data_IF_520378969103
#
_entry.id   IF_520378969103
#
_cell.length_a   1.000
_cell.length_b   1.000
_cell.length_c   1.000
_cell.angle_alpha   90.00
_cell.angle_beta   90.00
_cell.angle_gamma   90.00
#
_symmetry.space_group_name_H-M   'P 1'
#
loop_
_entity.id
_entity.type
_entity.pdbx_description
1 polymer ?
#
# COMPACT_ATOMS: atom_id res chain seq x y z
N UNK A 1 -14.21 -33.15 -0.23
CA UNK A 1 -13.13 -32.19 -1.35
C UNK A 1 -13.71 -31.03 -0.71
N UNK A 2 -13.85 -29.84 0.11
CA UNK A 2 -14.27 -28.48 0.30
C UNK A 2 -12.86 -27.70 0.22
N UNK A 3 -13.40 -27.28 -1.32
CA UNK A 3 -12.03 -26.10 -1.88
C UNK A 3 -12.20 -24.90 -1.36
N UNK A 4 -12.23 -24.29 0.24
CA UNK A 4 -12.64 -24.11 0.72
C UNK A 4 -11.71 -22.37 0.61
N UNK A 5 -12.41 -21.35 -0.28
CA UNK A 5 -12.07 -20.29 -0.48
C UNK A 5 -13.23 -19.62 -1.59
N UNK A 6 -13.17 -18.47 -1.19
CA UNK A 6 -14.61 -17.38 -1.69
C UNK A 6 -14.20 -16.85 -2.88
N UNK A 7 -12.90 -16.83 -3.38
CA UNK A 7 -12.51 -16.36 -5.01
C UNK A 7 -12.88 -17.00 -5.99
N UNK A 8 -12.99 -16.47 -7.10
CA UNK A 8 -13.41 -17.22 -8.17
C UNK A 8 -11.51 -17.42 -8.97
N UNK A 9 -11.50 -18.30 -9.98
CA UNK A 9 -10.07 -18.89 -11.03
C UNK A 9 -10.09 -16.94 -11.43
N UNK A 10 -8.74 -16.37 -11.17
CA UNK A 10 -8.49 -15.28 -11.72
C UNK A 10 -8.45 -15.63 -13.41
N UNK A 11 -8.69 -14.72 -14.10
CA UNK A 11 -8.69 -14.85 -15.82
C UNK A 11 -7.44 -14.25 -16.38
N UNK A 12 -6.64 -13.21 -15.65
CA UNK A 12 -5.46 -12.74 -15.97
C UNK A 12 -4.14 -13.53 -15.13
N UNK A 13 -4.43 -14.92 -14.41
CA UNK A 13 -3.49 -15.51 -13.59
C UNK A 13 -4.18 -17.12 -13.59
N UNK A 14 -3.35 -17.87 -13.74
CA UNK A 14 -4.03 -19.14 -13.92
C UNK A 14 -3.72 -19.77 -12.13
N UNK A 15 -4.79 -19.41 -11.45
CA UNK A 15 -4.41 -20.29 -9.88
C UNK A 15 -4.70 -21.47 -10.17
N UNK A 16 -3.87 -22.69 -9.24
CA UNK A 16 -4.37 -23.80 -9.52
C UNK A 16 -5.39 -24.12 -8.32
N UNK A 17 -6.01 -22.98 -7.65
CA UNK A 17 -6.97 -23.09 -6.30
C UNK A 17 -7.69 -22.13 -6.38
N UNK A 18 -9.17 -21.57 -5.74
CA UNK A 18 -9.78 -21.15 -5.58
C UNK A 18 -8.95 -20.09 -4.05
N UNK A 19 -8.72 -19.04 -3.78
CA UNK A 19 -8.04 -18.44 -2.72
C UNK A 19 -8.95 -17.65 -1.97
N UNK A 20 -8.81 -18.09 -0.33
CA UNK A 20 -9.51 -17.21 0.50
C UNK A 20 -8.86 -15.51 0.29
N UNK A 21 -9.88 -14.80 -0.06
CA UNK A 21 -9.54 -13.64 0.51
C UNK A 21 -9.83 -12.62 1.52
N UNK A 22 -9.37 -11.76 2.32
CA UNK A 22 -9.80 -10.95 3.41
C UNK A 22 -9.42 -9.98 2.79
N UNK A 23 -10.62 -9.01 3.14
CA UNK A 23 -10.44 -7.63 3.31
C UNK A 23 -10.69 -6.61 4.04
N UNK A 24 -9.31 -5.83 4.63
CA UNK A 24 -9.51 -5.15 5.99
C UNK A 24 -9.94 -3.12 5.16
N UNK A 25 -11.04 -2.82 6.19
CA UNK A 25 -11.45 -1.95 5.97
C UNK A 25 -11.82 -1.08 7.18
N UNK A 26 -11.39 0.19 7.39
CA UNK A 26 -12.01 1.18 8.71
C UNK A 26 -12.99 2.92 8.05
N UNK A 27 -14.48 2.21 8.46
CA UNK A 27 -14.96 3.76 7.87
C UNK A 27 -14.19 5.12 8.41
N UNK A 28 -13.63 5.04 9.70
CA UNK A 28 -13.03 6.01 10.37
C UNK A 28 -11.85 7.01 9.15
N UNK A 29 -11.32 6.22 8.01
CA UNK A 29 -10.00 6.87 7.13
C UNK A 29 -11.21 7.74 6.34
N UNK A 30 -12.09 8.25 6.13
CA UNK A 30 -12.78 8.87 5.54
C UNK A 30 -13.01 10.29 6.19
N UNK A 31 -12.83 10.18 7.01
CA UNK A 31 -12.99 11.78 8.12
C UNK A 31 -11.51 11.92 8.07
N UNK A 32 -10.26 11.38 7.92
CA UNK A 32 -9.24 12.01 8.14
C UNK A 32 -9.06 13.20 7.29
N UNK A 33 -8.06 14.11 7.86
CA UNK A 33 -7.70 15.40 6.83
C UNK A 33 -6.15 15.99 7.11
N UNK A 34 -5.62 15.83 6.56
CA UNK A 34 -4.27 16.17 7.02
C UNK A 34 -3.98 17.75 7.00
N UNK A 35 -4.33 18.44 5.60
CA UNK A 35 -4.96 19.87 5.75
C UNK A 35 -5.53 20.00 4.51
N UNK A 36 -6.04 21.47 4.34
CA UNK A 36 -6.99 21.54 3.62
C UNK A 36 -6.53 21.72 2.15
N UNK A 37 -4.52 22.18 1.90
CA UNK A 37 -3.83 21.66 0.83
C UNK A 37 -3.03 20.76 0.68
N UNK A 38 -2.96 19.62 1.79
CA UNK A 38 -1.79 18.01 1.43
C UNK A 38 -2.32 17.72 0.22
N UNK A 39 -1.56 17.05 -0.48
CA UNK A 39 -1.89 16.45 -1.69
C UNK A 39 -2.26 14.46 -1.19
N UNK A 40 -2.11 14.15 -0.16
CA UNK A 40 -2.33 12.94 0.46
C UNK A 40 -3.64 13.27 1.36
N UNK A 41 -5.00 12.60 0.51
CA UNK A 41 -6.26 12.64 0.88
C UNK A 41 -6.49 11.23 1.30
N UNK A 42 -6.50 11.22 2.36
CA UNK A 42 -7.31 9.34 3.36
C UNK A 42 -8.76 9.09 2.80
N UNK A 43 -9.25 9.77 2.28
CA UNK A 43 -10.80 9.75 1.78
C UNK A 43 -10.31 8.65 0.49
N UNK A 44 -9.62 8.83 -0.54
CA UNK A 44 -9.66 7.87 -1.42
C UNK A 44 -9.36 6.30 -1.01
N UNK A 45 -9.21 5.88 0.34
CA UNK A 45 -9.60 4.29 0.73
C UNK A 45 -10.90 4.17 0.32
N UNK A 46 -12.01 5.15 1.05
CA UNK A 46 -13.50 5.09 1.30
C UNK A 46 -13.97 5.11 -0.20
N UNK A 47 -13.34 6.29 -1.36
CA UNK A 47 -13.85 5.98 -2.31
C UNK A 47 -13.24 4.67 -3.02
N UNK A 48 -12.38 4.13 -3.04
CA UNK A 48 -12.07 2.94 -3.78
C UNK A 48 -12.73 1.69 -2.74
N UNK A 49 -12.96 1.80 -2.13
CA UNK A 49 -14.18 1.32 -0.83
C UNK A 49 -15.45 0.80 -1.66
N UNK A 50 -15.62 2.15 -1.67
CA UNK A 50 -17.48 2.75 -2.31
C UNK A 50 -17.46 1.70 -3.71
N UNK A 51 -16.43 1.68 -4.48
CA UNK A 51 -16.47 1.14 -5.90
C UNK A 51 -16.50 -0.43 -5.37
N UNK A 52 -15.65 -1.14 -4.59
CA UNK A 52 -15.54 -2.45 -4.36
C UNK A 52 -16.98 -2.90 -4.40
N UNK A 53 -17.81 -2.11 -3.53
CA UNK A 53 -18.83 -2.17 -2.82
C UNK A 53 -20.31 -2.20 -4.11
N UNK A 54 -19.95 -1.10 -4.99
CA UNK A 54 -21.07 -0.85 -6.13
C UNK A 54 -20.80 -1.91 -7.09
N UNK A 55 -19.55 -2.71 -7.66
CA UNK A 55 -19.48 -3.50 -8.36
C UNK A 55 -19.81 -5.04 -7.60
N UNK A 56 -20.26 -5.38 -6.38
CA UNK A 56 -21.10 -6.44 -6.30
C UNK A 56 -19.07 -7.51 -5.76
N UNK A 57 -18.44 -6.74 -5.39
CA UNK A 57 -16.76 -7.83 -5.25
C UNK A 57 -17.03 -7.70 -3.74
N UNK A 58 -17.90 -7.34 -2.89
CA UNK A 58 -17.84 -7.30 -0.97
C UNK A 58 -17.66 -8.45 -0.59
N UNK A 59 -19.03 -9.49 -1.23
CA UNK A 59 -19.93 -10.89 -0.93
C UNK A 59 -18.13 -11.75 -1.36
N UNK A 60 -17.60 -11.54 -2.38
CA UNK A 60 -16.87 -12.86 -2.51
C UNK A 60 -15.17 -12.99 -1.64
N UNK A 61 -15.44 -11.81 -0.56
CA UNK A 61 -14.06 -11.79 0.53
C UNK A 61 -14.57 -11.65 1.67
N UNK A 62 -13.76 -12.35 2.72
CA UNK A 62 -14.23 -12.08 3.92
C UNK A 62 -13.79 -10.59 4.41
N UNK A 63 -14.68 -9.73 5.18
CA UNK A 63 -14.42 -8.29 4.97
C UNK A 63 -14.25 -7.82 6.79
N UNK A 64 -13.40 -7.66 7.09
CA UNK A 64 -12.85 -7.56 7.99
C UNK A 64 -12.25 -6.02 9.00
N UNK A 65 -12.98 -5.94 10.00
CA UNK A 65 -12.87 -4.71 10.61
C UNK A 65 -12.11 -4.70 11.73
N UNK A 66 -10.49 -4.45 11.78
CA UNK A 66 -9.40 -4.58 12.71
C UNK A 66 -9.30 -3.94 13.90
N UNK A 67 -8.97 -4.21 15.23
CA UNK A 67 -8.54 -3.32 16.55
C UNK A 67 -8.04 -2.09 15.70
N UNK A 68 -7.47 -0.58 16.51
CA UNK A 68 -6.19 -0.27 16.09
C UNK A 68 -4.73 -0.49 16.16
N UNK A 69 -3.78 -0.85 16.01
CA UNK A 69 -2.74 -1.36 16.53
C UNK A 69 -2.47 -0.25 17.95
N UNK A 70 -1.69 -1.72 18.88
CA UNK A 70 -1.22 -1.18 20.45
C UNK A 70 0.00 -0.69 19.85
N UNK A 71 0.41 0.77 21.33
CA UNK A 71 1.77 0.88 21.49
C UNK A 71 2.62 0.09 20.70
N UNK A 72 2.24 -1.27 21.56
CA UNK A 72 3.92 -2.15 22.01
C UNK A 72 4.11 -2.55 20.87
N UNK A 73 2.89 -2.94 19.92
CA UNK A 73 3.49 -3.08 18.52
C UNK A 73 3.74 -2.64 17.42
N UNK A 74 3.88 -0.79 17.33
CA UNK A 74 4.03 -0.11 17.10
C UNK A 74 5.79 -0.24 17.30
N UNK A 75 6.04 0.00 18.24
CA UNK A 75 7.45 -0.15 19.80
C UNK A 75 8.08 -1.31 18.91
N UNK A 76 7.86 -2.59 17.93
CA UNK A 76 8.52 -3.25 17.72
C UNK A 76 9.57 -2.83 16.29
N UNK A 77 9.14 -1.87 15.82
CA UNK A 77 9.82 -1.03 15.11
C UNK A 77 10.38 0.01 15.12
N UNK A 78 9.64 1.40 15.62
CA UNK A 78 9.60 2.30 16.03
C UNK A 78 10.04 2.47 17.22
N UNK A 79 11.16 3.72 17.23
CA UNK A 79 11.72 3.99 19.14
C UNK A 79 10.27 4.34 19.71
N UNK A 80 11.02 4.01 21.01
CA UNK A 80 10.22 4.70 22.50
C UNK A 80 9.47 5.81 21.93
N UNK A 81 10.62 6.63 22.58
CA UNK A 81 10.72 8.46 22.06
C UNK A 81 9.83 8.60 20.81
N UNK A 82 9.89 8.43 19.42
CA UNK A 82 8.89 8.70 18.52
C UNK A 82 7.66 8.40 18.76
N UNK A 83 7.56 6.94 19.42
CA UNK A 83 6.38 6.83 19.36
C UNK A 83 5.22 7.68 20.60
N UNK A 84 6.19 7.98 21.82
CA UNK A 84 5.45 8.66 22.27
C UNK A 84 5.61 10.32 21.87
N UNK A 85 5.91 10.70 20.79
CA UNK A 85 6.22 11.76 20.31
C UNK A 85 5.02 12.19 19.29
N UNK A 86 4.44 10.75 18.41
CA UNK A 86 3.28 11.11 17.57
C UNK A 86 2.25 10.97 18.31
N UNK A 87 2.18 9.61 19.50
CA UNK A 87 0.49 10.09 20.57
C UNK A 87 0.72 11.08 20.84
N UNK A 88 1.93 12.10 21.08
CA UNK A 88 0.98 13.41 22.50
C UNK A 88 0.88 14.48 20.86
N UNK A 89 1.36 14.38 20.00
CA UNK A 89 1.23 15.63 18.80
C UNK A 89 -0.59 15.80 18.22
N UNK A 90 -0.62 16.69 18.59
CA UNK A 90 -1.55 17.33 18.06
C UNK A 90 -1.35 18.87 17.24
N UNK A 91 -2.28 19.33 16.90
CA UNK A 91 -2.07 20.53 16.11
C UNK A 91 -1.63 21.82 17.38
N UNK A 92 -2.60 21.75 18.54
CA UNK A 92 -2.39 22.76 19.70
C UNK A 92 -1.32 22.48 20.30
N UNK A 93 -0.70 21.38 20.85
CA UNK A 93 0.58 21.15 20.96
C UNK A 93 2.03 21.09 20.44
N UNK A 94 1.55 21.74 19.17
CA UNK A 94 2.88 22.42 18.08
C UNK A 94 2.70 23.22 18.15
N UNK A 95 1.28 24.15 17.94
CA UNK A 95 1.56 25.71 17.92
C UNK A 95 1.65 26.20 19.22
N UNK A 96 1.14 25.36 20.30
CA UNK A 96 1.80 26.14 21.40
C UNK A 96 3.38 25.67 22.14
N UNK A 97 3.95 25.23 21.30
CA UNK A 97 5.58 24.81 21.74
C UNK A 97 5.92 23.80 22.76
N UNK A 98 4.46 23.26 23.39
CA UNK A 98 5.27 22.68 24.32
C UNK A 98 5.45 20.88 24.14
N UNK A 99 5.86 20.82 22.32
CA UNK A 99 6.59 20.13 22.28
C UNK A 99 8.02 20.68 21.18
N UNK A 100 8.59 21.15 22.41
CA UNK A 100 9.93 22.57 22.76
C UNK A 100 11.49 21.36 22.25
N UNK A 101 11.30 20.13 22.18
CA UNK A 101 11.62 18.52 21.62
C UNK A 101 11.89 19.06 19.93
N UNK A 102 10.95 19.09 18.85
CA UNK A 102 10.70 19.23 18.10
C UNK A 102 11.77 19.72 17.04
N UNK A 103 11.84 20.94 17.71
CA UNK A 103 12.77 22.51 17.24
C UNK A 103 14.61 21.43 17.08
N UNK A 104 14.61 20.64 17.76
CA UNK A 104 16.10 20.19 17.80
C UNK A 104 16.48 19.08 17.38
N UNK A 105 15.32 17.73 17.61
CA UNK A 105 15.42 16.61 16.97
C UNK A 105 15.20 16.43 15.44
N UNK A 106 15.66 16.34 14.36
CA UNK A 106 14.90 15.74 12.88
C UNK A 106 13.71 14.80 13.18
N UNK A 107 13.29 14.41 13.81
CA UNK A 107 11.69 13.38 13.50
C UNK A 107 11.07 13.84 12.10
N UNK A 108 11.70 14.61 11.17
CA UNK A 108 10.33 14.82 10.03
C UNK A 108 9.28 15.46 10.77
N UNK A 109 8.84 15.83 11.48
CA UNK A 109 7.38 16.02 11.95
C UNK A 109 7.52 17.78 12.19
N UNK A 110 6.23 18.18 12.28
CA UNK A 110 5.74 19.45 12.45
C UNK A 110 6.38 21.06 11.42
N UNK A 111 7.85 20.95 10.89
CA UNK A 111 8.54 21.43 10.42
C UNK A 111 8.35 21.47 8.48
N UNK A 112 8.32 20.50 8.15
CA UNK A 112 7.94 19.84 6.94
C UNK A 112 7.07 19.68 6.65
N UNK A 113 6.02 21.10 5.73
CA UNK A 113 5.01 20.40 4.39
C UNK A 113 4.44 19.26 4.94
N UNK A 114 5.17 18.54 4.49
CA UNK A 114 4.93 17.07 3.72
C UNK A 114 4.42 15.80 5.03
N UNK A 115 4.86 16.35 6.73
CA UNK A 115 3.95 15.44 7.65
C UNK A 115 3.95 16.79 8.92
N UNK A 116 2.75 17.09 8.13
CA UNK A 116 2.02 18.11 9.72
C UNK A 116 1.81 17.30 10.60
N UNK A 117 1.08 17.87 12.14
CA UNK A 117 0.54 17.11 12.85
C UNK A 117 -1.31 17.85 12.23
N UNK A 118 -1.81 16.64 12.51
CA UNK A 118 -3.00 16.64 12.33
C UNK A 118 -4.12 16.32 13.31
N UNK A 119 -5.45 16.64 13.73
CA UNK A 119 -6.53 16.07 14.02
C UNK A 119 -6.47 15.15 14.27
N UNK A 120 -6.31 13.71 15.30
CA UNK A 120 -6.42 12.16 15.20
C UNK A 120 -5.45 11.49 14.68
N UNK A 121 -4.09 12.28 14.36
CA UNK A 121 -2.96 11.88 13.79
C UNK A 121 -2.79 10.15 14.17
N UNK A 122 -2.36 10.10 15.65
CA UNK A 122 -2.20 8.39 16.53
C UNK A 122 -3.46 7.81 15.85
N UNK A 123 -4.51 8.10 15.90
CA UNK A 123 -5.36 7.10 15.75
C UNK A 123 -5.59 6.90 14.29
N UNK A 124 -5.08 7.56 13.50
CA UNK A 124 -4.91 7.07 11.72
C UNK A 124 -3.68 6.76 11.56
N UNK A 125 -2.59 6.79 12.24
CA UNK A 125 -1.78 5.67 12.31
C UNK A 125 -1.93 4.34 12.66
N UNK A 126 -2.55 4.34 14.18
CA UNK A 126 -2.94 3.02 14.68
C UNK A 126 -3.71 2.33 14.00
N UNK A 127 -4.62 3.50 13.27
CA UNK A 127 -5.80 2.23 12.21
C UNK A 127 -5.18 1.47 10.92
N UNK A 128 -4.17 2.16 10.31
CA UNK A 128 -3.71 1.39 8.70
C UNK A 128 -2.47 0.39 9.39
N UNK A 129 -2.40 0.76 10.61
CA UNK A 129 -1.27 -0.38 10.73
C UNK A 129 -1.34 -1.44 11.48
N UNK A 130 -2.66 -1.35 12.54
CA UNK A 130 -3.46 -2.43 12.91
C UNK A 130 -4.36 -3.15 11.70
N UNK A 131 -4.51 -2.58 10.74
CA UNK A 131 -4.75 -3.14 9.08
C UNK A 131 -3.83 -4.19 9.18
N UNK A 132 -2.89 -3.53 8.73
CA UNK A 132 -1.60 -4.63 7.90
C UNK A 132 -0.97 -5.45 8.61
N UNK A 133 -0.50 -5.38 10.42
CA UNK A 133 -1.14 -6.29 11.32
C UNK A 133 -2.11 -7.76 11.21
N UNK A 134 -3.07 -7.30 10.99
CA UNK A 134 -3.97 -7.98 11.09
C UNK A 134 -4.10 -8.95 10.02
N UNK A 135 -3.72 -8.26 8.61
CA UNK A 135 -3.95 -8.95 7.54
C UNK A 135 -2.58 -9.85 7.38
N UNK A 136 -1.03 -9.53 7.84
CA UNK A 136 -0.29 -10.80 8.19
C UNK A 136 -0.74 -11.99 9.11
N UNK A 137 -0.89 -11.39 10.32
CA UNK A 137 -1.48 -12.93 10.92
C UNK A 137 -2.23 -13.30 10.74
N UNK A 138 -3.37 -12.78 9.54
CA UNK A 138 -4.33 -14.20 9.06
C UNK A 138 -3.65 -14.94 7.89
N UNK A 139 -2.61 -14.20 6.78
CA UNK A 139 -1.73 -14.76 6.38
C UNK A 139 -0.85 -15.95 7.01
N UNK A 140 -0.28 -15.52 8.11
CA UNK A 140 0.70 -16.45 9.01
C UNK A 140 0.24 -17.86 9.63
N UNK A 141 -1.14 -17.42 10.19
CA UNK A 141 -2.38 -18.45 10.31
C UNK A 141 -3.02 -18.80 9.61
N UNK A 142 -2.78 -19.39 8.21
CA UNK A 142 -3.41 -20.01 7.34
C UNK A 142 -4.83 -20.01 6.90
N UNK A 143 -5.44 -18.73 7.58
CA UNK A 143 -6.81 -18.14 7.72
C UNK A 143 -7.19 -17.49 6.04
N UNK A 144 -6.10 -16.76 5.35
CA UNK A 144 -6.62 -16.41 4.38
C UNK A 144 -4.97 -16.65 3.21
N UNK A 145 -5.15 -16.52 2.12
CA UNK A 145 -4.38 -16.64 0.91
C UNK A 145 -3.90 -15.60 0.22
N UNK A 146 -4.76 -14.58 0.72
CA UNK A 146 -4.97 -12.90 -0.17
C UNK A 146 -5.41 -12.19 0.83
N UNK A 147 -4.80 -10.98 1.49
CA UNK A 147 -5.24 -10.50 2.57
C UNK A 147 -4.89 -8.89 1.74
N UNK A 148 -6.12 -8.29 2.14
CA UNK A 148 -6.08 -6.62 1.17
C UNK A 148 -5.96 -5.46 2.34
N UNK A 149 -5.17 -4.75 2.45
CA UNK A 149 -5.38 -3.24 3.56
C UNK A 149 -5.25 -2.17 2.42
N UNK A 150 -5.79 -1.66 1.84
CA UNK A 150 -5.35 -0.28 0.77
C UNK A 150 -5.19 1.00 1.75
N UNK A 151 -5.58 1.03 3.55
CA UNK A 151 -5.29 2.04 4.12
C UNK A 151 -3.74 1.97 4.55
N UNK A 152 -3.20 0.74 4.70
CA UNK A 152 -1.50 1.27 4.87
C UNK A 152 -0.30 0.82 3.33
N UNK A 153 0.94 0.41 3.88
CA UNK A 153 1.44 1.02 2.81
C UNK A 153 2.00 2.00 2.52
N UNK A 154 2.69 2.51 3.91
CA UNK A 154 3.40 3.96 4.40
C UNK A 154 4.90 3.62 4.33
N UNK A 155 5.43 3.26 3.18
CA UNK A 155 7.09 3.13 3.20
C UNK A 155 7.92 3.92 3.70
N UNK A 156 7.80 5.00 3.52
CA UNK A 156 8.97 5.89 4.06
C UNK A 156 9.45 6.39 5.02
N UNK A 157 8.17 5.83 6.16
CA UNK A 157 8.44 6.18 7.68
C UNK A 157 9.44 5.14 8.49
N UNK A 158 10.58 6.12 9.01
CA UNK A 158 11.89 5.50 9.17
C UNK A 158 11.49 5.02 11.11
N UNK A 159 12.48 4.30 11.41
CA UNK A 159 12.39 3.52 12.84
C UNK A 159 12.03 4.90 13.78
N UNK A 160 12.56 6.33 13.56
CA UNK A 160 12.52 7.38 14.43
C UNK A 160 12.71 8.59 13.53
N UNK A 161 11.68 8.80 12.58
CA UNK A 161 11.38 9.98 11.53
C UNK A 161 9.83 9.77 10.84
N UNK A 162 9.26 10.71 10.88
CA UNK A 162 8.18 11.04 9.90
C UNK A 162 8.64 11.40 8.40
N UNK A 163 8.39 10.89 7.07
CA UNK A 163 8.86 11.04 5.63
C UNK A 163 7.76 10.80 4.67
N UNK A 164 7.49 11.77 3.82
CA UNK A 164 7.21 11.59 2.49
C UNK A 164 5.34 10.94 2.98
N UNK A 165 4.73 11.86 3.49
CA UNK A 165 3.29 11.55 4.25
C UNK A 165 3.61 10.40 5.08
N UNK A 166 4.56 9.49 5.72
CA UNK A 166 4.30 8.83 6.25
C UNK A 166 4.89 8.43 7.50
N UNK A 167 4.48 8.65 8.93
CA UNK A 167 4.69 8.28 10.00
C UNK A 167 4.77 7.12 11.15
N UNK A 168 4.02 6.19 10.55
CA UNK A 168 4.21 4.47 11.01
C UNK A 168 4.94 3.56 9.83
N UNK A 169 5.36 2.49 9.72
CA UNK A 169 5.81 1.80 8.91
C UNK A 169 4.77 0.58 8.79
N UNK A 170 3.98 0.73 8.51
CA UNK A 170 2.67 -0.31 9.15
C UNK A 170 3.58 -1.90 7.99
N UNK A 171 4.39 -1.57 6.90
CA UNK A 171 4.80 -2.79 6.48
C UNK A 171 5.96 -3.11 6.87
N UNK A 172 6.85 -2.86 7.43
CA UNK A 172 8.13 -3.28 8.31
C UNK A 172 7.08 -3.95 9.98
N UNK A 173 6.32 -3.63 10.08
CA UNK A 173 5.66 -4.29 11.40
C UNK A 173 4.62 -5.36 10.80
N UNK A 174 4.08 -5.38 9.41
CA UNK A 174 3.70 -6.49 9.07
C UNK A 174 4.60 -7.49 8.35
N UNK A 175 5.54 -7.06 7.92
CA UNK A 175 6.79 -8.33 7.69
C UNK A 175 7.58 -8.72 8.81
N UNK A 176 7.75 -8.18 9.97
CA UNK A 176 7.73 -8.77 11.52
C UNK A 176 7.55 -9.47 11.67
N UNK A 177 5.68 -9.23 12.01
CA UNK A 177 4.73 -10.20 12.05
C UNK A 177 4.70 -11.76 11.44
N UNK A 178 4.97 -11.44 10.15
CA UNK A 178 5.56 -12.55 9.04
C UNK A 178 6.29 -13.68 9.45
N UNK A 179 7.50 -12.55 10.12
CA UNK A 179 8.88 -13.45 10.08
C UNK A 179 8.50 -13.82 11.85
N UNK A 180 7.95 -13.96 12.69
CA UNK A 180 7.81 -13.94 13.82
C UNK A 180 8.56 -15.29 14.15
N UNK A 181 8.40 -15.74 15.49
CA UNK A 181 8.63 -16.82 16.00
C UNK A 181 7.62 -17.83 16.21
N UNK A 182 6.39 -17.71 15.70
CA UNK A 182 5.15 -18.45 15.84
C UNK A 182 5.45 -19.92 15.13
N UNK A 183 4.43 -21.15 15.02
CA UNK A 183 4.40 -21.93 14.18
C UNK A 183 3.97 -21.76 12.78
N UNK A 184 3.32 -20.07 12.64
CA UNK A 184 2.98 -19.66 11.09
C UNK A 184 3.84 -18.76 10.56
N UNK A 185 5.58 -18.70 11.48
CA UNK A 185 6.47 -18.28 10.88
C UNK A 185 6.76 -18.10 9.56
N UNK A 186 7.06 -17.23 8.71
CA UNK A 186 7.59 -17.05 7.00
C UNK A 186 9.23 -17.53 7.85
N UNK A 187 9.71 -17.92 6.67
CA UNK A 187 11.63 -17.92 7.31
C UNK A 187 11.86 -16.80 5.77
N UNK A 188 11.21 -16.71 4.79
CA UNK A 188 11.76 -15.35 3.86
C UNK A 188 10.26 -14.54 3.13
N UNK A 189 10.46 -13.74 3.06
CA UNK A 189 9.43 -12.94 3.02
C UNK A 189 9.81 -11.54 2.10
N UNK A 190 9.58 -11.73 0.72
CA UNK A 190 9.39 -11.24 -0.58
C UNK A 190 9.00 -9.99 -0.43
N UNK A 191 9.26 -8.15 -0.14
CA UNK A 191 8.70 -7.19 -0.50
C UNK A 191 9.08 -6.69 -1.84
N UNK A 192 7.62 -6.26 -2.39
CA UNK A 192 7.37 -5.91 -3.92
C UNK A 192 7.09 -4.57 -3.45
N UNK A 193 7.74 -3.27 -4.26
CA UNK A 193 7.10 -1.90 -4.42
C UNK A 193 7.10 -1.39 -5.61
N UNK A 194 5.52 -1.49 -6.05
CA UNK A 194 5.17 -0.14 -7.00
C UNK A 194 4.88 1.21 -7.00
N UNK A 195 5.07 1.36 -6.19
CA UNK A 195 4.79 2.62 -6.12
C UNK A 195 5.71 3.95 -6.72
N UNK A 196 5.59 5.06 -6.73
CA UNK A 196 6.60 5.74 -7.91
C UNK A 196 7.64 6.20 -7.12
N UNK A 197 7.79 5.99 -6.05
CA UNK A 197 8.68 6.29 -5.17
C UNK A 197 9.83 4.93 -4.45
N UNK A 198 10.79 5.72 -4.55
CA UNK A 198 11.49 4.21 -3.64
C UNK A 198 11.27 4.11 -2.48
N UNK A 199 11.05 2.81 -1.82
CA UNK A 199 10.66 2.07 -0.99
C UNK A 199 11.62 2.25 0.09
N UNK A 200 12.42 3.52 0.27
CA UNK A 200 13.78 3.83 1.37
C UNK A 200 13.35 2.99 2.85
N UNK A 201 12.07 3.76 3.59
CA UNK A 201 12.05 3.13 4.66
C UNK A 201 11.81 1.36 4.73
N UNK A 202 11.33 0.97 4.11
CA UNK A 202 11.25 -1.02 4.27
C UNK A 202 12.49 -1.16 3.79
N UNK A 203 13.09 -0.43 2.85
CA UNK A 203 14.67 -0.97 2.51
C UNK A 203 15.36 -1.27 3.62
N UNK A 204 15.63 0.34 4.46
CA UNK A 204 16.72 0.33 5.29
C UNK A 204 16.51 -0.32 6.46
N UNK A 205 14.79 -0.58 6.51
CA UNK A 205 15.05 -1.48 7.88
C UNK A 205 14.83 -3.23 7.99
N UNK A 206 15.20 -3.09 6.75
CA UNK A 206 15.79 -4.66 6.15
C UNK A 206 17.43 -4.73 5.48
N UNK A 207 18.05 -3.80 5.55
CA UNK A 207 18.94 -3.79 4.41
C UNK A 207 20.57 -4.48 5.05
N UNK A 208 20.19 -4.97 6.20
CA UNK A 208 21.32 -6.29 6.74
C UNK A 208 20.55 -7.64 6.64
N UNK A 209 19.68 -8.11 6.62
CA UNK A 209 18.96 -9.00 6.49
C UNK A 209 18.42 -9.89 5.34
N UNK A 210 18.90 -11.02 5.27
CA UNK A 210 18.86 -12.43 4.36
C UNK A 210 17.23 -12.70 4.35
N UNK A 211 16.45 -12.93 5.40
CA UNK A 211 15.44 -12.86 5.78
C UNK A 211 13.88 -12.36 4.86
N UNK A 212 14.81 -10.98 4.23
CA UNK A 212 13.58 -9.79 3.52
C UNK A 212 14.53 -9.56 2.27
N UNK A 213 13.80 -10.33 1.50
CA UNK A 213 14.37 -9.23 -0.17
C UNK A 213 13.11 -7.99 0.01
N UNK A 214 13.63 -6.95 -0.72
CA UNK A 214 13.18 -5.75 -0.66
C UNK A 214 13.61 -5.55 -2.33
N UNK A 215 12.74 -5.30 -3.20
CA UNK A 215 12.21 -5.06 -4.49
C UNK A 215 11.41 -3.78 -4.97
N UNK A 216 11.78 -2.86 -4.97
CA UNK A 216 11.50 -1.59 -5.23
C UNK A 216 11.63 -1.00 -6.79
N UNK A 217 10.56 -0.63 -7.82
CA UNK A 217 10.60 -0.32 -8.67
C UNK A 217 9.96 0.97 -9.10
N UNK A 218 11.04 2.39 -9.01
CA UNK A 218 10.61 3.48 -9.06
C UNK A 218 11.23 4.34 -9.43
N UNK A 219 10.66 5.48 -10.14
CA UNK A 219 11.53 6.71 -10.61
C UNK A 219 11.99 7.56 -9.91
N UNK A 220 13.35 7.60 -10.81
CA UNK A 220 14.97 8.20 -10.30
C UNK A 220 15.41 8.80 -11.33
N UNK A 221 16.15 10.07 -10.25
CA UNK A 221 16.73 10.89 -11.35
C UNK A 221 16.29 12.25 -11.19
N UNK A 222 16.03 13.29 -12.27
CA UNK A 222 15.79 14.72 -11.77
C UNK A 222 14.27 14.96 -12.31
N UNK A 223 13.41 16.27 -11.31
CA UNK A 223 12.17 16.10 -11.54
C UNK A 223 12.35 17.35 -12.58
N UNK A 224 11.03 17.73 -13.50
CA UNK A 224 11.16 18.67 -14.12
C UNK A 224 11.46 20.23 -13.49
N UNK A 225 11.82 20.63 -12.60
CA UNK A 225 12.07 21.88 -11.76
C UNK A 225 13.55 21.59 -11.48
N UNK A 226 14.35 20.77 -11.69
CA UNK A 226 15.61 20.70 -11.48
C UNK A 226 15.73 19.70 -10.57
N UNK A 227 15.30 19.68 -9.41
CA UNK A 227 15.57 18.61 -8.00
C UNK A 227 15.58 17.53 -8.56
N UNK A 228 15.38 16.79 -6.95
CA UNK A 228 16.05 15.26 -7.37
C UNK A 228 14.51 15.00 -7.00
N UNK A 229 14.06 13.73 -7.59
CA UNK A 229 13.06 12.68 -7.48
C UNK A 229 12.82 12.47 -5.76
N UNK A 230 11.81 12.49 -5.32
CA UNK A 230 11.86 11.80 -3.56
C UNK A 230 12.06 10.26 -3.68
N UNK A 231 12.41 9.56 -2.78
CA UNK A 231 13.44 10.73 -1.74
C UNK A 231 15.04 10.76 -1.89
N UNK A 232 15.28 10.19 -3.20
CA UNK A 232 16.72 10.34 -4.02
C UNK A 232 17.54 9.31 -3.34
N UNK A 233 17.20 8.39 -3.11
CA UNK A 233 17.36 6.89 -2.93
C UNK A 233 17.39 5.77 -3.97
N UNK A 234 17.78 4.58 -4.41
CA UNK A 234 17.22 3.44 -4.76
C UNK A 234 17.84 3.49 -6.18
N UNK A 235 19.71 3.80 -5.90
CA UNK A 235 20.15 3.85 -7.19
C UNK A 235 20.38 2.02 -7.00
N UNK A 236 20.64 1.75 -8.51
CA UNK A 236 20.93 0.00 -8.59
C UNK A 236 22.00 -0.64 -8.21
N UNK A 237 23.20 0.23 -7.67
CA UNK A 237 24.13 -0.25 -7.11
C UNK A 237 24.09 -0.19 -5.47
N UNK A 238 22.80 -0.09 -5.08
CA UNK A 238 22.72 -0.43 -3.58
C UNK A 238 21.84 -1.33 -3.26
N UNK A 239 22.70 -2.43 -2.90
CA UNK A 239 22.64 -3.93 -2.67
C UNK A 239 22.07 -4.22 -1.66
N UNK A 240 22.12 -3.86 -0.49
CA UNK A 240 22.12 -4.17 1.08
C UNK A 240 23.42 -4.28 1.52
N UNK A 241 23.81 -4.68 2.49
CA UNK A 241 24.95 -4.81 3.60
C UNK A 241 24.66 -5.89 4.13
N UNK A 242 25.96 -6.71 4.77
CA UNK A 242 26.20 -7.64 5.87
C UNK A 242 25.67 -8.50 5.47
N UNK A 243 24.53 -9.36 5.96
CA UNK A 243 23.80 -10.67 5.44
C UNK A 243 22.80 -10.44 4.37
N UNK A 244 22.16 -8.85 4.52
CA UNK A 244 21.47 -8.19 3.39
C UNK A 244 22.37 -8.05 1.90
N UNK A 245 23.36 -7.83 1.83
CA UNK A 245 23.91 -8.34 0.34
C UNK A 245 23.34 -8.78 -0.93
N UNK A 246 22.77 -8.21 -1.64
CA UNK A 246 22.39 -8.56 -2.99
C UNK A 246 20.83 -8.85 -2.71
N UNK A 247 20.25 -9.04 -1.07
CA UNK A 247 18.62 -8.86 -0.53
C UNK A 247 17.50 -7.53 -1.15
N UNK A 248 18.51 -6.70 -1.08
CA UNK A 248 18.35 -5.16 -1.24
C UNK A 248 18.08 -5.22 -3.17
N UNK A 249 16.60 -4.87 -3.87
CA UNK A 249 17.38 -5.06 -4.81
C UNK A 249 16.15 -3.43 -5.77
N UNK A 250 16.73 -2.95 -6.62
CA UNK A 250 16.52 -1.51 -6.75
C UNK A 250 16.24 -1.62 -8.57
N UNK A 251 15.23 -1.16 -9.09
CA UNK A 251 14.66 -0.49 -10.39
C UNK A 251 14.63 0.47 -10.69
N UNK A 252 15.69 1.39 -10.73
CA UNK A 252 15.38 2.99 -10.97
C UNK A 252 15.24 3.28 -12.35
N UNK A 253 14.07 3.93 -12.44
CA UNK A 253 13.28 4.10 -13.92
C UNK A 253 13.34 5.87 -14.09
N UNK A 254 13.75 6.08 -15.19
CA UNK A 254 13.11 7.41 -15.88
C UNK A 254 11.70 7.79 -15.83
N UNK A 255 11.30 8.98 -15.68
CA UNK A 255 9.94 9.70 -16.02
C UNK A 255 8.96 8.90 -17.47
N UNK A 256 7.91 8.89 -17.71
CA UNK A 256 7.27 8.50 -18.97
C UNK A 256 7.32 7.04 -18.63
N UNK A 257 7.40 5.93 -18.22
CA UNK A 257 7.57 4.47 -18.47
C UNK A 257 6.11 3.79 -18.18
N UNK A 258 5.71 3.76 -19.20
CA UNK A 258 4.33 3.14 -19.85
C UNK A 258 4.24 1.47 -19.51
N UNK A 259 3.44 0.89 -19.81
CA UNK A 259 2.82 -0.52 -19.24
C UNK A 259 3.75 -1.80 -19.98
N UNK A 260 3.68 -1.56 -21.33
CA UNK A 260 4.76 -2.45 -21.85
C UNK A 260 6.63 -2.34 -21.38
N UNK A 261 7.02 -1.26 -21.06
CA UNK A 261 8.29 -0.99 -20.45
C UNK A 261 8.40 -1.56 -19.43
N UNK A 262 7.45 -1.12 -18.50
CA UNK A 262 7.39 -1.44 -17.24
C UNK A 262 7.54 -3.30 -16.73
N UNK A 263 6.80 -3.97 -17.95
CA UNK A 263 6.39 -4.97 -17.54
C UNK A 263 7.35 -6.09 -18.02
N UNK A 264 8.40 -5.54 -19.25
CA UNK A 264 9.31 -5.95 -19.80
C UNK A 264 10.68 -5.73 -18.92
N UNK A 265 10.32 -5.17 -17.40
CA UNK A 265 11.32 -5.18 -16.54
C UNK A 265 10.83 -5.46 -15.42
N UNK A 266 9.20 -5.67 -15.09
CA UNK A 266 8.73 -6.57 -13.61
C UNK A 266 9.22 -7.80 -13.51
N UNK A 267 8.09 -8.60 -15.01
CA UNK A 267 8.00 -9.72 -15.24
C UNK A 267 9.76 -10.79 -15.07
N UNK A 268 10.59 -10.40 -15.57
CA UNK A 268 11.98 -11.34 -15.78
C UNK A 268 12.10 -11.13 -14.03
N UNK A 269 12.19 -9.68 -13.73
CA UNK A 269 12.77 -9.48 -12.76
C UNK A 269 12.46 -10.09 -11.50
N UNK A 270 11.26 -10.01 -11.57
CA UNK A 270 10.27 -10.60 -10.45
C UNK A 270 10.42 -12.15 -10.47
N UNK A 271 10.28 -13.26 -11.45
CA UNK A 271 10.63 -14.38 -11.67
C UNK A 271 12.08 -14.87 -11.08
N UNK A 272 12.86 -14.05 -11.55
CA UNK A 272 14.64 -14.04 -11.30
C UNK A 272 14.37 -14.30 -9.57
N UNK A 273 13.84 -13.31 -8.87
CA UNK A 273 13.88 -13.26 -7.60
C UNK A 273 12.71 -14.51 -6.74
N UNK A 274 11.75 -14.36 -6.85
CA UNK A 274 11.31 -15.91 -7.08
C UNK A 274 12.31 -17.01 -7.06
N UNK A 275 12.53 -16.89 -7.95
CA UNK A 275 13.59 -18.31 -8.20
C UNK A 275 14.70 -18.46 -7.22
N UNK A 276 15.25 -17.51 -6.98
CA UNK A 276 16.92 -17.33 -6.16
C UNK A 276 16.38 -17.09 -5.02
N UNK A 277 15.35 -16.79 -4.36
CA UNK A 277 15.34 -16.22 -3.14
C UNK A 277 13.91 -16.69 -2.15
N UNK A 278 12.98 -18.01 -3.18
CA UNK A 278 12.09 -18.48 -3.22
C UNK A 278 11.04 -17.84 -2.06
N UNK A 279 10.55 -17.19 -1.67
CA UNK A 279 9.93 -16.55 -0.81
C UNK A 279 9.17 -17.54 -0.42
N UNK A 280 8.43 -17.33 0.78
CA UNK A 280 7.42 -18.31 1.16
C UNK A 280 6.30 -17.33 1.62
N UNK A 281 6.25 -16.03 1.38
CA UNK A 281 5.21 -15.17 1.27
C UNK A 281 5.80 -13.72 0.84
N UNK A 282 4.59 -13.13 0.39
CA UNK A 282 5.03 -11.61 -0.58
C UNK A 282 4.18 -10.50 -0.31
N UNK A 283 4.87 -9.39 0.03
CA UNK A 283 3.97 -8.23 0.19
C UNK A 283 4.36 -7.49 -1.03
N UNK A 284 3.17 -6.73 -1.27
CA UNK A 284 2.84 -6.16 -2.44
C UNK A 284 2.33 -5.04 -1.92
N UNK A 285 3.26 -3.58 -1.80
CA UNK A 285 2.63 -2.05 -1.86
C UNK A 285 2.42 -1.56 -3.03
N UNK A 286 1.37 -1.58 -3.28
CA UNK A 286 0.14 -0.83 -4.85
C UNK A 286 0.07 0.30 -4.40
N UNK A 287 1.33 1.28 -4.29
CA UNK A 287 1.29 2.86 -4.37
C UNK A 287 0.89 3.08 -5.99
N UNK A 288 -0.01 3.75 -6.04
CA UNK A 288 -1.15 4.08 -7.31
C UNK A 288 -0.37 5.20 -7.75
N UNK A 289 0.63 6.29 -7.40
CA UNK A 289 1.15 7.80 -8.06
C UNK A 289 2.16 6.85 -9.33
N UNK A 290 2.34 5.80 -9.27
CA UNK A 290 2.89 5.04 -10.70
C UNK A 290 2.07 5.30 -11.89
N UNK A 291 0.67 5.80 -11.62
CA UNK A 291 -0.38 6.07 -13.08
C UNK A 291 -0.30 6.73 -13.51
N UNK A 292 -0.46 6.98 -14.63
CA UNK A 292 -0.52 7.97 -15.67
C UNK A 292 -1.92 8.68 -14.87
N UNK A 293 -1.43 10.04 -15.21
CA UNK A 293 -1.76 11.55 -14.59
C UNK A 293 -2.26 11.40 -13.35
N UNK A 294 -1.12 10.82 -12.59
CA UNK A 294 -0.88 11.29 -11.24
C UNK A 294 0.04 12.64 -10.95
N UNK A 295 -0.60 13.22 -9.57
CA UNK A 295 -0.07 14.85 -9.98
C UNK A 295 1.36 14.87 -9.21
N UNK A 296 1.88 13.40 -8.95
CA UNK A 296 3.26 13.28 -8.21
C UNK A 296 4.18 12.62 -8.79
N UNK A 297 3.76 11.40 -9.04
CA UNK A 297 4.86 9.79 -9.49
C UNK A 297 5.64 10.58 -11.20
N UNK A 298 4.66 10.82 -12.24
CA UNK A 298 5.00 10.96 -12.88
C UNK A 298 5.98 9.87 -13.84
N UNK A 299 4.69 8.09 -13.72
CA UNK A 299 4.87 7.53 -14.32
C UNK A 299 3.88 7.21 -15.37
N UNK A 300 3.46 6.29 -16.00
CA UNK A 300 2.58 6.68 -17.50
C UNK A 300 1.91 4.90 -17.24
N UNK A 301 1.58 4.58 -16.27
CA UNK A 301 1.24 3.03 -16.48
C UNK A 301 -0.21 3.40 -16.54
N UNK A 302 -1.39 2.40 -17.24
CA UNK A 302 -2.64 2.19 -16.90
C UNK A 302 -3.04 1.45 -15.31
N UNK A 303 -4.53 1.42 -15.37
CA UNK A 303 -4.38 0.57 -14.51
C UNK A 303 -4.76 -1.10 -14.72
N UNK A 304 -5.07 -0.97 -15.99
CA UNK A 304 -4.73 -2.76 -16.20
C UNK A 304 -3.10 -2.71 -15.92
N UNK A 305 -2.07 -1.87 -16.73
CA UNK A 305 -0.91 -2.44 -16.24
C UNK A 305 -0.33 -2.35 -14.83
N UNK A 306 -0.90 -1.15 -14.39
CA UNK A 306 -0.29 -1.94 -12.65
C UNK A 306 -0.91 -3.22 -12.23
N UNK A 307 -2.25 -3.27 -12.33
CA UNK A 307 -2.69 -4.65 -11.66
C UNK A 307 -2.44 -6.14 -12.11
N UNK A 308 -1.97 -5.84 -13.67
CA UNK A 308 -0.78 -6.79 -14.68
C UNK A 308 0.34 -7.32 -13.02
N UNK A 309 0.79 -6.35 -12.28
CA UNK A 309 1.60 -7.06 -10.98
C UNK A 309 0.93 -7.76 -9.74
N UNK A 310 0.01 -7.19 -9.41
CA UNK A 310 -0.69 -8.13 -8.36
C UNK A 310 -1.30 -9.37 -9.27
N UNK A 311 -1.82 -9.57 -10.93
CA UNK A 311 -2.11 -10.55 -10.64
C UNK A 311 -0.60 -11.42 -11.66
N UNK A 312 0.35 -11.25 -12.02
CA UNK A 312 1.68 -11.85 -11.57
C UNK A 312 1.79 -12.18 -10.36
N UNK A 313 2.16 -11.60 -9.70
CA UNK A 313 2.72 -11.98 -8.16
C UNK A 313 1.55 -13.14 -7.72
N UNK A 314 0.25 -13.10 -7.66
CA UNK A 314 -1.08 -13.73 -7.93
C UNK A 314 -0.57 -15.21 -7.95
N UNK A 315 -0.09 -15.33 -9.45
CA UNK A 315 0.24 -16.76 -10.55
C UNK A 315 1.19 -17.58 -9.50
N UNK A 316 1.82 -16.54 -8.88
CA UNK A 316 3.05 -17.94 -7.88
C UNK A 316 2.81 -18.59 -6.92
N UNK A 317 1.11 -18.28 -6.56
CA UNK A 317 0.13 -19.34 -5.49
C UNK A 317 0.86 -18.91 -3.86
N UNK A 318 1.53 -18.28 -3.62
CA UNK A 318 1.94 -17.70 -2.89
C UNK A 318 1.25 -17.06 -1.69
N UNK A 319 1.07 -16.83 -0.11
CA UNK A 319 0.27 -16.11 0.44
C UNK A 319 0.99 -14.35 0.06
N UNK A 320 -0.31 -13.63 -0.33
CA UNK A 320 0.11 -12.12 -0.85
C UNK A 320 -0.48 -11.51 0.19
N UNK A 321 0.14 -10.51 0.56
CA UNK A 321 -0.34 -9.11 1.06
C UNK A 321 -0.23 -8.11 0.14
N UNK A 322 -1.53 -7.54 0.10
CA UNK A 322 -1.42 -6.14 -0.72
C UNK A 322 -1.89 -4.71 -0.12
N UNK A 323 -0.96 -4.16 -0.14
CA UNK A 323 -0.63 -2.55 0.84
C UNK A 323 -1.32 -1.63 -0.26
N UNK A 324 -1.58 -0.70 0.15
CA UNK A 324 -1.95 0.64 -0.69
C UNK A 324 -0.73 1.31 -0.89
N UNK A 325 -0.25 2.41 -0.77
CA UNK A 325 0.84 3.62 -0.87
C UNK A 325 0.58 5.04 -1.37
N UNK A 326 1.23 5.03 -2.04
CA UNK A 326 1.15 6.70 -2.57
C UNK A 326 -0.20 6.55 -3.83
N UNK A 327 -0.32 7.64 -4.51
CA UNK A 327 -1.22 7.54 -5.09
C UNK A 327 -2.47 9.80 -4.91
N UNK A 328 -2.13 10.56 -5.82
CA UNK A 328 -2.66 11.86 -5.23
C UNK A 328 -3.75 12.05 -6.69
N UNK A 329 -4.03 11.46 -7.46
CA UNK A 329 -5.41 11.75 -8.76
C UNK A 329 -6.25 10.91 -7.38
N UNK A 330 -6.94 11.20 -6.22
CA UNK A 330 -7.61 10.08 -6.08
C UNK A 330 -8.76 8.99 -6.71
N UNK A 331 -9.28 10.14 -8.01
CA UNK A 331 -10.41 8.85 -8.35
C UNK A 331 -9.27 7.80 -9.42
N UNK A 332 -8.19 7.62 -9.85
CA UNK A 332 -7.28 7.30 -10.41
C UNK A 332 -7.19 6.23 -9.68
N UNK A 333 -6.83 6.40 -8.27
CA UNK A 333 -6.24 5.40 -7.19
C UNK A 333 -7.38 4.51 -6.95
N UNK A 334 -8.47 5.07 -6.42
CA UNK A 334 -9.91 4.38 -6.47
C UNK A 334 -10.16 3.64 -7.40
N UNK A 335 -9.64 3.28 -8.69
CA UNK A 335 -9.99 2.58 -9.74
C UNK A 335 -9.15 1.77 -10.08
N UNK A 336 -7.89 2.32 -9.55
CA UNK A 336 -7.01 1.19 -9.33
C UNK A 336 -6.79 -0.13 -8.56
N UNK A 337 -7.25 0.68 -7.07
CA UNK A 337 -7.36 -0.07 -6.13
C UNK A 337 -8.66 -0.91 -6.37
N UNK A 338 -9.65 -0.67 -6.43
CA UNK A 338 -11.03 -1.24 -6.80
C UNK A 338 -10.82 -2.71 -8.07
N UNK A 339 -10.15 -2.04 -8.98
CA UNK A 339 -9.37 -3.37 -9.87
C UNK A 339 -8.45 -4.14 -9.79
N UNK A 340 -7.77 -3.89 -9.06
CA UNK A 340 -6.60 -4.78 -8.35
C UNK A 340 -7.45 -5.87 -7.07
N UNK A 341 -8.47 -5.16 -6.22
CA UNK A 341 -9.11 -5.61 -5.85
C UNK A 341 -9.87 -7.15 -6.45
N UNK A 342 -10.45 -6.63 -7.81
CA UNK A 342 -11.02 -7.38 -8.58
C UNK A 342 -10.15 -8.99 -9.13
N UNK A 343 -8.68 -8.05 -9.47
CA UNK A 343 -7.71 -9.75 -9.77
C UNK A 343 -7.59 -10.37 -8.78
N UNK A 344 -7.44 -9.69 -7.49
CA UNK A 344 -6.97 -10.58 -6.22
C UNK A 344 -8.46 -11.79 -6.04
N UNK A 345 -9.59 -11.57 -6.32
CA UNK A 345 -10.84 -12.23 -5.87
C UNK A 345 -10.87 -13.50 -7.52
N UNK A 346 -10.38 -13.11 -8.58
CA UNK A 346 -10.66 -13.50 -9.95
C UNK A 346 -11.65 -12.94 -10.81
N UNK A 347 -12.13 -12.02 -10.51
CA UNK A 347 -13.09 -11.01 -11.02
C UNK A 347 -13.18 -10.14 -11.91
N UNK A 348 -12.23 -9.76 -12.47
CA UNK A 348 -11.35 -8.85 -12.97
C UNK A 348 -11.70 -8.83 -15.06
N UNK A 349 -12.39 -10.21 -15.21
CA UNK A 349 -13.34 -9.83 -16.27
C UNK A 349 -14.86 -9.52 -16.56
N UNK A 350 -15.37 -10.21 -14.93
CA UNK A 350 -16.61 -9.46 -14.96
C UNK A 350 -16.91 -7.90 -14.70
N UNK A 351 -15.88 -7.17 -13.99
CA UNK A 351 -16.06 -6.16 -14.36
C UNK A 351 -16.29 -5.12 -15.54
N UNK A 352 -17.67 -4.74 -15.71
CA UNK A 352 -17.86 -3.28 -16.64
C UNK A 352 -17.60 -2.43 -16.11
N UNK A 353 -16.76 -1.61 -17.41
CA UNK A 353 -15.84 -0.49 -17.94
C UNK A 353 -16.86 0.54 -17.24
N UNK A 354 -18.15 0.83 -17.27
CA UNK A 354 -18.61 1.80 -16.70
C UNK A 354 -18.66 2.04 -15.19
N UNK A 355 -18.21 2.96 -14.67
CA UNK A 355 -18.42 3.05 -13.17
C UNK A 355 -20.02 3.18 -12.62
N UNK A 356 -20.18 2.28 -11.82
CA UNK A 356 -21.42 2.33 -11.13
C UNK A 356 -21.59 3.44 -10.28
N UNK A 357 -22.84 3.91 -9.83
CA UNK A 357 -22.84 5.00 -8.95
C UNK A 357 -23.13 4.38 -7.42
N UNK A 358 -22.20 5.07 -7.08
CA UNK A 358 -21.40 4.73 -5.73
C UNK A 358 -21.35 6.23 -4.64
N UNK A 359 -22.23 7.38 -5.06
CA UNK A 359 -21.66 8.58 -4.77
C UNK A 359 -20.48 9.46 -4.17
N UNK A 360 -19.70 8.88 -4.89
CA UNK A 360 -18.30 9.96 -5.86
C UNK A 360 -18.75 10.19 -7.02
N UNK A 361 -19.27 9.94 -7.73
CA UNK A 361 -19.81 9.54 -9.11
C UNK A 361 -19.04 10.99 -9.78
N UNK A 362 -19.32 12.09 -9.29
CA UNK A 362 -18.69 13.50 -9.85
C UNK A 362 -17.24 13.92 -9.84
N UNK A 363 -16.81 12.74 -9.34
CA UNK A 363 -14.94 12.51 -9.18
C UNK A 363 -14.64 12.18 -10.49
N UNK A 364 -15.30 11.46 -11.38
CA UNK A 364 -15.33 9.99 -12.62
C UNK A 364 -15.29 10.89 -13.51
N UNK A 365 -16.12 12.39 -13.74
CA UNK A 365 -16.87 12.69 -14.60
C UNK A 365 -15.78 13.58 -16.35
N UNK A 366 -14.31 13.57 -15.55
CA UNK A 366 -13.24 13.78 -16.40
C UNK A 366 -12.40 12.55 -16.71
N UNK A 367 -12.72 11.60 -15.93
CA UNK A 367 -12.55 10.31 -16.57
C UNK A 367 -13.00 9.57 -17.69
N UNK A 368 -14.19 10.08 -17.91
CA UNK A 368 -15.86 9.68 -18.97
C UNK A 368 -16.17 8.23 -17.89
N UNK A 369 -16.40 8.55 -16.41
CA UNK A 369 -17.00 7.38 -15.44
C UNK A 369 -16.98 5.92 -16.21
N UNK A 370 -15.63 5.45 -16.77
CA UNK A 370 -14.48 4.84 -16.95
C UNK A 370 -14.13 4.60 -16.16
N UNK A 371 -14.00 2.73 -15.74
CA UNK A 371 -12.89 2.44 -14.70
C UNK A 371 -11.42 2.23 -15.70
N UNK A 372 -11.16 2.16 -16.71
CA UNK A 372 -10.32 1.84 -17.27
C UNK A 372 -10.39 3.28 -18.17
N UNK A 373 -9.90 4.27 -17.55
CA UNK A 373 -9.22 5.57 -18.31
C UNK A 373 -8.48 5.93 -19.11
N UNK A 374 -8.47 6.82 -20.64
CA UNK A 374 -7.64 6.81 -21.57
C UNK A 374 -6.00 7.37 -20.88
N UNK A 375 -5.37 6.91 -21.55
CA UNK A 375 -3.85 6.75 -20.71
C UNK A 375 -3.50 7.28 -22.36
N UNK A 376 -2.14 8.41 -22.33
CA UNK A 376 -1.50 8.59 -23.52
C UNK A 376 -0.96 7.85 -24.17
N UNK A 377 -0.72 7.85 -25.74
CA UNK A 377 -0.65 6.65 -26.60
C UNK A 377 1.00 6.89 -26.55
N UNK A 378 1.86 5.52 -26.07
CA UNK A 378 3.14 5.34 -26.13
C UNK A 378 4.24 5.51 -27.08
N UNK A 379 4.71 6.74 -27.13
CA UNK A 379 5.84 6.80 -28.19
C UNK A 379 6.78 6.14 -27.73
N UNK A 380 7.35 5.75 -29.12
CA UNK A 380 8.55 4.44 -28.89
C UNK A 380 9.80 5.62 -28.64
N UNK A 381 9.90 5.17 -27.27
CA UNK A 381 11.65 5.77 -27.06
C UNK A 381 12.43 5.19 -26.82
N UNK A 382 13.36 5.09 -27.76
CA UNK A 382 14.61 4.19 -28.07
C UNK A 382 15.07 4.25 -26.73
N UNK A 383 15.76 5.59 -26.18
CA UNK A 383 16.91 5.83 -25.16
C UNK A 383 15.88 4.75 -23.72
N UNK A 384 15.14 5.55 -23.86
CA UNK A 384 14.05 5.14 -22.50
C UNK A 384 14.35 3.48 -22.37
N UNK A 385 13.86 2.38 -23.66
CA UNK A 385 13.59 1.42 -23.77
C UNK A 385 15.43 0.38 -23.63
N UNK A 386 16.64 1.40 -23.69
CA UNK A 386 17.93 1.03 -24.09
C UNK A 386 18.17 0.94 -22.17
N UNK A 387 17.93 2.08 -22.14
CA UNK A 387 18.31 2.26 -20.63
C UNK A 387 17.14 0.88 -19.22
N UNK A 388 16.13 0.77 -19.37
CA UNK A 388 15.90 -0.59 -19.19
C UNK A 388 16.18 -1.43 -19.64
N UNK A 389 16.55 -1.68 -20.68
CA UNK A 389 17.60 -3.33 -20.62
C UNK A 389 18.77 -3.06 -20.10
N UNK A 390 19.66 -1.91 -20.28
CA UNK A 390 20.64 -1.80 -18.82
C UNK A 390 20.34 -2.01 -17.85
N UNK A 391 19.70 -1.40 -16.81
CA UNK A 391 19.07 -1.32 -15.91
C UNK A 391 18.61 -3.05 -15.30
N UNK A 392 17.62 -3.93 -16.34
CA UNK A 392 17.42 -5.13 -15.98
C UNK A 392 19.06 -6.20 -16.06
N UNK A 393 19.61 -5.77 -16.87
CA UNK A 393 20.61 -6.65 -17.21
C UNK A 393 21.56 -6.74 -15.68
N UNK A 394 21.79 -5.43 -15.11
CA UNK A 394 22.53 -5.32 -14.07
C UNK A 394 21.65 -5.79 -12.82
N UNK A 395 19.98 -5.69 -12.63
CA UNK A 395 19.90 -6.40 -11.36
C UNK A 395 19.52 -7.89 -11.62
N UNK A 396 19.18 -8.09 -12.46
CA UNK A 396 19.57 -10.05 -12.73
C UNK A 396 20.62 -10.23 -12.95
N UNK A 397 22.05 -9.81 -12.80
CA UNK A 397 23.18 -10.18 -12.51
C UNK A 397 23.74 -10.03 -10.92
N UNK A 398 23.02 -8.71 -10.20
CA UNK A 398 23.10 -8.77 -8.92
C UNK A 398 22.38 -10.09 -8.27
N UNK A 399 20.96 -10.62 -8.81
CA UNK A 399 19.79 -11.40 -8.39
C UNK A 399 20.81 -12.97 -8.38
N UNK A 400 21.84 -13.12 -9.57
CA UNK A 400 22.04 -14.40 -10.08
C UNK A 400 23.30 -14.79 -8.49
N UNK A 401 23.70 -13.48 -8.11
CA UNK A 401 24.48 -13.43 -6.90
C UNK A 401 24.14 -14.26 -5.59
N UNK A 402 22.82 -14.32 -5.35
CA UNK A 402 22.17 -15.33 -4.38
C UNK A 402 22.12 -16.70 -4.68
N UNK A 403 22.71 -17.39 -3.69
CA UNK A 403 23.13 -18.80 -3.79
C UNK A 403 21.47 -19.23 -3.46
N UNK A 404 21.08 -20.00 -4.64
CA UNK A 404 19.73 -20.53 -4.87
C UNK A 404 19.41 -21.67 -3.33
N UNK A 405 18.67 -21.38 -2.57
CA UNK A 405 17.91 -22.21 -1.79
C UNK A 405 18.01 -23.72 -1.84
N UNK A 406 18.60 -24.88 -1.08
CA UNK A 406 18.54 -26.19 -1.44
C UNK A 406 17.08 -26.61 -0.80
N UNK A 407 16.09 -27.29 -1.69
CA UNK A 407 14.35 -27.28 -1.94
C UNK A 407 14.47 -27.90 -0.51
N UNK A 408 13.60 -27.77 0.79
CA UNK A 408 13.57 -27.87 1.68
C UNK A 408 12.28 -28.71 1.71
N UNK A 409 12.06 -30.05 2.28
CA UNK A 409 10.83 -30.39 2.92
C UNK A 409 9.78 -29.54 3.08
N UNK A 410 8.46 -29.79 2.04
CA UNK A 410 7.15 -29.36 2.94
C UNK A 410 7.26 -29.20 4.58
N UNK A 411 6.68 -28.22 5.35
CA UNK A 411 6.41 -28.56 7.08
C UNK A 411 4.67 -28.15 6.39
N UNK A 412 4.01 -28.92 6.94
CA UNK A 412 2.17 -28.36 6.75
C UNK A 412 2.44 -28.13 7.98
N UNK A 413 1.82 -26.93 7.54
CA UNK A 413 1.56 -25.94 9.22
C UNK A 413 0.36 -26.00 9.34
N UNK A 414 0.24 -25.93 10.87
CA UNK A 414 -0.60 -26.46 11.56
C UNK A 414 -1.68 -25.04 12.36
N UNK A 415 -2.87 -24.93 11.52
CA UNK A 415 -3.61 -23.84 11.80
C UNK A 415 -3.05 -23.65 13.42
N UNK A 416 -2.91 -22.64 13.92
CA UNK A 416 -2.65 -21.85 15.69
C UNK A 416 -3.90 -20.80 15.07
N UNK A 417 -4.93 -21.37 16.10
CA UNK A 417 -6.22 -20.21 16.20
C UNK A 417 -5.90 -18.85 16.87
N UNK A 418 -5.80 -17.80 15.67
CA UNK A 418 -5.48 -16.95 16.21
C UNK A 418 -7.09 -15.89 16.80
N UNK A 419 -6.33 -15.98 18.27
CA UNK A 419 -7.84 -16.04 19.09
C UNK A 419 -8.41 -14.79 18.69
N UNK A 420 -9.66 -14.46 20.08
CA UNK A 420 -10.49 -13.21 19.90
C UNK A 420 -10.16 -11.89 19.74
N UNK A 421 -8.50 -12.00 19.58
CA UNK A 421 -7.75 -10.47 18.72
C UNK A 421 -8.06 -10.10 16.95
N UNK A 422 -8.88 -10.93 16.30
CA UNK A 422 -8.73 -10.95 15.12
C UNK A 422 -9.56 -9.80 14.38
N UNK A 423 -11.15 -10.21 15.73
CA UNK A 423 -12.25 -9.12 14.70
C UNK A 423 -12.87 -8.65 15.98
N UNK A 424 -13.17 -7.25 15.39
CA UNK A 424 -13.89 -6.50 16.22
C UNK A 424 -14.97 -5.94 15.38
N UNK A 425 -16.15 -6.60 15.61
CA UNK A 425 -17.39 -6.38 14.95
C UNK A 425 -17.95 -5.15 15.88
N UNK A 426 -18.28 -3.49 15.69
CA UNK A 426 -18.81 -3.02 16.17
C UNK A 426 -20.10 -3.39 15.69
N UNK A 427 -20.57 -3.21 16.46
CA UNK A 427 -23.16 -3.68 16.23
C UNK A 427 -22.97 -2.22 15.45
N UNK A 428 -23.67 -2.12 14.38
CA UNK A 428 -23.67 -1.29 13.82
C UNK A 428 -24.30 -0.29 14.67
N UNK A 429 -24.13 1.03 14.95
CA UNK A 429 -24.84 1.92 16.20
C UNK A 429 -25.94 2.43 15.05
N UNK A 430 -26.63 2.80 14.98
CA UNK A 430 -28.18 3.26 14.85
C UNK A 430 -27.73 4.94 14.33
N UNK A 431 -26.71 5.32 14.67
CA UNK A 431 -26.12 6.62 14.35
C UNK A 431 -25.06 6.69 13.15
N UNK A 432 -25.00 5.79 12.40
CA UNK A 432 -24.16 5.73 10.88
C UNK A 432 -25.40 6.54 10.01
N UNK A 433 -25.11 7.43 10.49
CA UNK A 433 -25.25 8.69 9.08
C UNK A 433 -24.70 8.63 7.71
N UNK A 434 -24.76 7.94 7.18
CA UNK A 434 -24.21 8.11 5.65
C UNK A 434 -23.84 9.49 5.29
N UNK A 435 -22.55 9.50 4.89
CA UNK A 435 -21.60 10.80 4.71
C UNK A 435 -22.57 11.77 3.95
N UNK A 436 -23.17 11.49 3.27
CA UNK A 436 -24.39 12.09 1.83
C UNK A 436 -25.17 12.52 3.42
N UNK A 437 -26.36 12.41 3.77
CA UNK A 437 -27.13 13.10 5.13
C UNK A 437 -26.54 13.60 6.02
N UNK A 438 -25.30 14.08 6.31
CA UNK A 438 -24.65 14.79 7.12
C UNK A 438 -24.04 16.21 6.29
N UNK A 439 -23.48 15.60 5.03
CA UNK A 439 -23.08 16.44 3.95
C UNK A 439 -24.65 17.61 3.29
N UNK A 440 -25.66 16.93 3.08
CA UNK A 440 -26.78 17.63 3.00
C UNK A 440 -27.46 18.74 4.02
N UNK A 441 -27.19 17.65 5.48
CA UNK A 441 -27.50 18.83 6.91
C UNK A 441 -26.49 20.02 6.65
N UNK A 442 -25.05 19.59 6.66
CA UNK A 442 -24.26 20.93 6.41
C UNK A 442 -24.59 22.21 5.03
N UNK A 443 -25.41 21.35 4.36
CA UNK A 443 -25.24 22.18 3.03
C UNK A 443 -27.14 23.05 3.42
N UNK A 444 -27.26 22.08 3.97
CA UNK A 444 -29.13 23.03 4.50
C UNK A 444 -29.01 24.17 5.65
N UNK A 445 -28.49 23.72 6.70
CA UNK A 445 -27.60 24.78 7.26
C UNK A 445 -26.99 26.17 7.15
N UNK A 446 -26.01 26.38 6.50
CA UNK A 446 -25.81 27.52 5.76
C UNK A 446 -26.92 28.49 4.88
N UNK A 447 -27.91 27.75 4.19
CA UNK A 447 -28.95 28.37 3.61
C UNK A 447 -30.12 28.61 4.53
N UNK A 448 -30.50 28.73 5.72
CA UNK A 448 -31.39 29.47 6.59
C UNK A 448 -31.09 30.07 7.64
N UNK A 449 -30.78 31.26 7.06
CA UNK A 449 -31.14 32.79 8.14
C UNK A 449 -31.64 32.75 8.62
N UNK A 450 -31.99 31.86 10.04
CA UNK A 450 -32.79 32.46 11.29
C UNK A 450 -32.51 32.86 12.26
N UNK A 451 -31.75 34.37 12.47
CA UNK A 451 -31.72 35.21 13.50
C UNK A 451 -32.29 34.26 14.91
N UNK A 452 -31.53 34.09 15.83
CA UNK A 452 -31.52 33.89 17.12
C UNK A 452 -31.69 34.80 17.84
N UNK A 453 -32.26 35.76 18.27
CA UNK A 453 -32.82 36.98 19.27
C UNK A 453 -32.46 36.55 20.77
N UNK A 454 -30.80 36.93 20.58
CA UNK A 454 -30.88 36.94 22.46
C UNK A 454 -32.35 37.37 23.30
N UNK A 455 -32.55 36.93 24.29
CA UNK A 455 -32.93 37.50 25.57
C UNK A 455 -32.11 36.68 26.61
#
# INVERSE_FOLDING_TARGET
MDTGGNSLPSASCVDGKKRCVCYYYDPGIAHIKLSDEHMMVPARVAMAHSLVAAYGMLDSMRRLRTRPATESEIRRFHSPEYVDLLRDLTPESYDHGVLGRLKDDDHGLGGCIECPPFDRLWNYCRGYAGGSLAAARALAGGESDVAINWSGGMHHACAAKASGFCYVNDIVLAINELLGAGAGAFRRVLYVDVDAHHGDGVQEAFADSDRVMTLSFHRYGKTPHGGKFFPGTGLVSEIGRGAGEHYTVNVPMDAGVHDDVYQSLFKPIVSKAMEVFDPEAVVLQCGADSLSGDRLGSMELSVRGHAECVSFLRGFNRPLLLLGGGGYTINHVASSWCYETAVAIGKERDLPDEIPKHGYDLFYMNQGNKLHYSVSEATVNSKLLKKAAETKQIVLEHLSQIKAVPSVQFMQRRGVDAGDDLYYECAPSLEEDEPMQRLHRLCHAVGQGKRLKLK
#
